data_IF_964323660974
#
_entry.id   IF_964323660974
#
_cell.length_a   1.000
_cell.length_b   1.000
_cell.length_c   1.000
_cell.angle_alpha   90.00
_cell.angle_beta   90.00
_cell.angle_gamma   90.00
#
_symmetry.space_group_name_H-M   'P 1'
#
loop_
_entity.id
_entity.type
_entity.pdbx_description
1 polymer ?
#
# COMPACT_ATOMS: atom_id res chain seq x y z
N UNK A 1 48.98 45.74 36.57
CA UNK A 1 48.96 44.43 35.63
C UNK A 1 48.23 43.86 35.75
N UNK A 2 46.80 43.52 35.20
CA UNK A 2 45.85 42.32 36.15
C UNK A 2 45.40 41.66 34.78
N UNK A 3 46.19 40.67 34.99
CA UNK A 3 45.76 39.63 33.76
C UNK A 3 44.55 39.31 33.25
N UNK A 4 43.32 39.30 32.47
CA UNK A 4 42.15 38.88 32.20
C UNK A 4 42.45 37.84 31.08
N UNK A 5 41.68 36.61 31.95
CA UNK A 5 41.98 35.27 31.07
C UNK A 5 40.43 34.74 30.80
N UNK A 6 40.60 34.85 29.04
CA UNK A 6 39.09 34.43 28.86
C UNK A 6 38.90 32.73 28.11
N UNK A 7 38.05 32.69 29.50
CA UNK A 7 37.47 31.33 28.89
C UNK A 7 36.36 30.76 27.83
N UNK A 8 36.98 30.41 26.74
CA UNK A 8 36.32 29.78 25.92
C UNK A 8 35.91 28.29 26.15
N UNK A 9 34.02 28.30 26.44
CA UNK A 9 33.20 27.14 26.35
C UNK A 9 32.54 26.49 25.31
N UNK A 10 33.02 25.97 24.81
CA UNK A 10 32.63 24.83 23.76
C UNK A 10 31.25 24.44 23.88
N UNK A 11 30.18 25.01 22.89
CA UNK A 11 28.89 24.08 23.27
C UNK A 11 29.33 22.38 21.94
N UNK A 12 28.34 21.51 22.48
CA UNK A 12 28.59 20.44 22.08
C UNK A 12 26.88 20.34 22.00
N UNK A 13 25.78 20.25 20.61
CA UNK A 13 25.12 19.88 20.35
C UNK A 13 25.06 18.33 20.18
N UNK A 14 24.27 18.24 21.31
CA UNK A 14 23.41 16.59 21.23
C UNK A 14 22.92 16.46 19.99
N UNK A 15 22.78 16.05 19.16
CA UNK A 15 21.92 15.31 18.42
C UNK A 15 21.27 14.02 19.08
N UNK A 16 20.06 14.51 19.28
CA UNK A 16 19.05 13.70 20.01
C UNK A 16 18.10 13.11 18.40
N UNK A 17 19.02 11.34 18.57
CA UNK A 17 18.13 10.67 17.33
C UNK A 17 16.72 10.29 17.83
N UNK A 18 15.41 10.99 17.15
CA UNK A 18 14.37 10.40 17.35
C UNK A 18 13.81 9.11 17.98
N UNK A 19 13.71 7.81 18.53
CA UNK A 19 13.32 6.52 18.03
C UNK A 19 11.86 6.56 16.66
N UNK A 20 12.67 5.66 16.07
CA UNK A 20 11.67 5.58 15.20
C UNK A 20 10.59 5.02 15.49
N UNK A 21 9.56 5.40 15.86
CA UNK A 21 8.37 5.01 16.41
C UNK A 21 7.62 3.86 15.34
N UNK A 22 8.10 2.43 15.46
CA UNK A 22 7.16 1.27 14.89
C UNK A 22 5.41 1.48 14.23
N UNK A 23 5.14 2.53 13.79
CA UNK A 23 4.10 2.38 12.97
C UNK A 23 3.05 1.03 13.49
N UNK A 24 2.10 1.26 13.88
CA UNK A 24 1.32 0.15 14.15
C UNK A 24 0.71 -1.04 13.17
N UNK A 25 1.79 -2.17 12.80
CA UNK A 25 1.30 -2.79 12.25
C UNK A 25 -0.18 -3.64 12.27
N UNK A 26 -1.25 -3.05 11.30
CA UNK A 26 -2.70 -4.06 12.12
C UNK A 26 -2.33 -5.63 11.41
N UNK A 27 -1.83 -6.16 11.75
CA UNK A 27 -1.81 -7.75 11.37
C UNK A 27 -3.04 -8.45 12.11
N UNK A 28 -4.17 -7.73 10.61
CA UNK A 28 -5.70 -8.34 11.19
C UNK A 28 -5.61 -9.53 9.98
N UNK A 29 -5.17 -10.91 11.20
CA UNK A 29 -5.25 -12.40 10.17
C UNK A 29 -6.65 -12.54 9.38
N UNK A 30 -7.15 -12.22 8.36
CA UNK A 30 -8.21 -12.29 7.54
C UNK A 30 -8.05 -13.97 6.88
N UNK A 31 -8.84 -15.23 7.84
CA UNK A 31 -9.03 -16.33 7.37
C UNK A 31 -9.48 -16.35 5.69
N UNK A 32 -8.97 -16.28 5.12
CA UNK A 32 -9.45 -16.48 3.68
C UNK A 32 -8.68 -15.51 2.77
N UNK A 33 -7.86 -15.31 2.78
CA UNK A 33 -7.09 -14.23 1.64
C UNK A 33 -5.97 -15.37 0.93
N UNK A 34 -6.81 -15.79 -0.02
CA UNK A 34 -5.85 -16.63 -1.27
C UNK A 34 -5.50 -15.46 -2.15
N UNK A 35 -4.47 -14.72 -1.95
CA UNK A 35 -4.13 -14.13 -3.04
C UNK A 35 -3.68 -14.68 -4.64
N UNK A 36 -4.34 -14.87 -5.80
CA UNK A 36 -4.63 -15.37 -7.17
C UNK A 36 -3.60 -14.00 -8.15
N UNK A 37 -2.47 -14.21 -8.50
CA UNK A 37 -1.13 -13.11 -9.35
C UNK A 37 -1.83 -13.93 -10.51
N UNK A 38 -2.71 -13.75 -11.45
CA UNK A 38 -2.40 -14.29 -13.04
C UNK A 38 -1.73 -13.12 -13.52
N UNK A 39 -0.80 -13.84 -14.46
CA UNK A 39 0.05 -13.37 -15.23
C UNK A 39 -0.13 -13.88 -16.71
N UNK A 40 0.11 -13.12 -18.05
CA UNK A 40 0.31 -13.30 -19.45
C UNK A 40 0.73 -14.51 -19.52
N UNK A 41 2.29 -13.84 -19.04
CA UNK A 41 3.39 -15.22 -19.20
C UNK A 41 3.28 -16.55 -18.19
N UNK A 42 2.86 -17.74 -19.07
CA UNK A 42 2.26 -18.98 -18.68
C UNK A 42 3.74 -19.79 -18.06
N UNK A 43 4.98 -19.25 -17.85
CA UNK A 43 6.26 -19.38 -17.05
C UNK A 43 5.96 -19.53 -15.81
N UNK A 44 4.63 -18.29 -15.64
CA UNK A 44 4.94 -18.17 -13.63
C UNK A 44 3.56 -19.14 -13.18
N UNK A 45 4.14 -20.13 -12.32
CA UNK A 45 3.19 -21.50 -11.54
C UNK A 45 2.64 -20.46 -10.57
N UNK A 46 2.55 -19.55 -10.39
CA UNK A 46 2.54 -18.61 -9.01
C UNK A 46 3.47 -19.25 -7.56
N UNK A 47 4.56 -19.64 -7.84
CA UNK A 47 5.39 -20.03 -7.23
C UNK A 47 5.98 -18.78 -6.52
N UNK A 48 6.59 -18.87 -5.26
CA UNK A 48 7.25 -17.29 -4.49
C UNK A 48 8.37 -16.69 -5.25
N UNK A 49 8.41 -17.02 -6.49
CA UNK A 49 9.46 -16.34 -7.60
C UNK A 49 8.93 -15.32 -8.94
N UNK A 50 7.78 -15.16 -8.41
CA UNK A 50 6.56 -14.24 -9.53
C UNK A 50 7.22 -12.88 -9.20
N UNK A 51 8.31 -12.54 -8.09
CA UNK A 51 8.93 -11.11 -8.58
C UNK A 51 9.24 -10.35 -8.96
N UNK A 52 8.50 -8.86 -9.02
CA UNK A 52 8.45 -8.45 -10.18
C UNK A 52 7.89 -8.41 -11.61
N UNK A 53 6.58 -9.44 -11.54
CA UNK A 53 5.99 -9.76 -12.79
C UNK A 53 4.23 -8.72 -12.27
N UNK A 54 3.92 -8.12 -13.23
CA UNK A 54 3.15 -7.61 -13.32
C UNK A 54 1.73 -8.49 -13.32
N UNK A 55 0.66 -8.11 -12.67
CA UNK A 55 -0.53 -9.48 -13.18
C UNK A 55 -1.70 -8.81 -12.27
N UNK A 56 -2.97 -8.94 -12.58
CA UNK A 56 -4.01 -8.48 -11.92
C UNK A 56 -4.39 -9.25 -10.45
N UNK A 57 -5.00 -8.51 -9.43
CA UNK A 57 -5.05 -9.07 -8.36
C UNK A 57 -6.71 -9.45 -8.83
N UNK A 58 -6.86 -11.19 -7.93
CA UNK A 58 -7.79 -11.59 -7.78
C UNK A 58 -9.00 -12.13 -7.11
N UNK A 59 -9.93 -11.80 -6.34
CA UNK A 59 -10.56 -11.98 -5.13
C UNK A 59 -11.73 -12.86 -5.44
N UNK A 60 -11.58 -14.23 -5.05
CA UNK A 60 -12.83 -14.86 -5.11
C UNK A 60 -13.83 -15.03 -4.07
N UNK A 61 -14.91 -14.58 -4.52
CA UNK A 61 -16.27 -14.40 -3.30
C UNK A 61 -16.47 -15.65 -3.32
N UNK A 62 -16.59 -16.24 -2.31
CA UNK A 62 -17.76 -17.26 -1.96
C UNK A 62 -18.82 -17.11 -1.42
N UNK A 63 -19.93 -17.65 -2.05
CA UNK A 63 -21.29 -17.26 -1.81
C UNK A 63 -21.57 -18.26 -1.41
N UNK A 64 -23.34 -17.85 -0.46
CA UNK A 64 -24.29 -19.08 -0.31
C UNK A 64 -24.46 -20.46 -1.31
N UNK A 65 -24.21 -21.85 -0.97
CA UNK A 65 -24.07 -22.50 -1.58
C UNK A 65 -22.93 -23.17 -2.70
N UNK A 66 -21.81 -22.41 -1.95
CA UNK A 66 -20.71 -22.60 -2.73
C UNK A 66 -20.25 -22.65 -3.88
N UNK A 67 -21.23 -21.28 -4.94
CA UNK A 67 -20.72 -20.31 -5.98
C UNK A 67 -19.59 -19.82 -5.87
N UNK A 68 -18.58 -19.59 -6.68
CA UNK A 68 -17.43 -18.77 -6.73
C UNK A 68 -17.97 -17.84 -7.29
N UNK A 69 -17.50 -16.51 -7.41
CA UNK A 69 -17.37 -15.29 -8.51
C UNK A 69 -16.06 -14.91 -8.35
N UNK A 70 -14.93 -14.68 -9.07
CA UNK A 70 -14.00 -14.10 -9.21
C UNK A 70 -14.61 -12.76 -9.39
N UNK A 71 -13.53 -12.03 -8.66
CA UNK A 71 -13.58 -10.85 -9.03
C UNK A 71 -12.08 -9.96 -9.01
N UNK A 72 -11.80 -8.83 -10.11
CA UNK A 72 -10.75 -8.00 -10.20
C UNK A 72 -10.47 -6.95 -9.63
N UNK A 73 -9.56 -6.45 -9.08
CA UNK A 73 -9.16 -5.66 -8.44
C UNK A 73 -9.07 -4.74 -9.86
N UNK A 74 -9.75 -3.35 -9.20
CA UNK A 74 -9.98 -2.08 -10.33
C UNK A 74 -9.73 -0.62 -9.37
N UNK A 75 -9.11 0.18 -10.02
CA UNK A 75 -8.89 1.35 -9.73
C UNK A 75 -9.90 2.72 -10.20
N UNK A 76 -10.39 2.93 -8.61
CA UNK A 76 -11.51 4.61 -9.95
C UNK A 76 -10.81 5.59 -9.09
N UNK A 77 -11.34 6.72 -9.98
CA UNK A 77 -10.67 8.03 -9.53
C UNK A 77 -11.72 8.56 -8.75
N UNK A 78 -11.30 8.96 -7.46
CA UNK A 78 -12.00 9.68 -6.68
C UNK A 78 -11.83 11.39 -7.00
N UNK A 79 -13.33 11.76 -6.78
CA UNK A 79 -13.53 12.79 -7.60
C UNK A 79 -12.83 14.27 -6.23
N UNK A 80 -12.52 14.83 -7.45
CA UNK A 80 -11.49 16.42 -6.53
C UNK A 80 -10.74 15.91 -5.68
N UNK A 81 -10.01 14.41 -5.87
CA UNK A 81 -8.81 14.61 -5.71
C UNK A 81 -7.35 13.79 -6.38
N UNK A 82 -6.46 13.89 -6.13
CA UNK A 82 -5.52 12.54 -6.49
C UNK A 82 -5.35 11.71 -6.47
N UNK A 83 -6.12 10.73 -6.18
CA UNK A 83 -6.16 9.38 -5.46
C UNK A 83 -7.37 8.70 -5.90
N UNK A 84 -6.67 7.54 -6.23
CA UNK A 84 -7.41 6.14 -7.05
C UNK A 84 -8.01 5.22 -5.57
N UNK A 85 -9.14 5.23 -5.42
CA UNK A 85 -9.76 3.50 -4.80
C UNK A 85 -9.74 2.47 -5.43
N UNK A 86 -8.99 1.51 -4.40
CA UNK A 86 -8.95 0.06 -4.81
C UNK A 86 -10.34 -0.75 -4.61
N UNK A 87 -11.08 -1.25 -5.68
CA UNK A 87 -12.03 -2.40 -5.52
C UNK A 87 -11.97 -3.13 -6.20
N UNK A 88 -13.01 -4.10 -5.63
CA UNK A 88 -12.96 -5.33 -6.37
C UNK A 88 -14.40 -5.34 -7.01
N UNK A 89 -14.75 -5.78 -8.57
CA UNK A 89 -15.90 -5.95 -8.70
C UNK A 89 -15.85 -7.41 -9.84
N UNK A 90 -17.09 -8.19 -9.56
CA UNK A 90 -17.23 -9.54 -10.65
C UNK A 90 -17.04 -9.22 -11.62
N UNK A 91 -15.63 -10.15 -12.14
CA UNK A 91 -15.26 -10.60 -13.75
C UNK A 91 -13.60 -10.30 -13.90
N UNK A 92 -13.13 -10.67 -14.62
CA UNK A 92 -11.83 -11.05 -15.06
C UNK A 92 -11.35 -10.25 -16.44
N UNK A 93 -12.22 -8.74 -16.42
CA UNK A 93 -12.21 -8.15 -17.90
C UNK A 93 -11.53 -7.26 -18.26
N UNK A 94 -11.74 -6.42 -18.76
CA UNK A 94 -10.93 -5.07 -19.70
C UNK A 94 -11.27 -4.28 -18.19
N UNK A 95 -9.92 -3.32 -18.21
CA UNK A 95 -9.65 -2.61 -17.00
C UNK A 95 -9.60 -2.85 -15.73
N UNK A 96 -9.04 -4.34 -15.28
CA UNK A 96 -8.59 -4.82 -14.25
C UNK A 96 -7.25 -4.38 -14.01
N UNK A 97 -6.93 -3.66 -12.79
CA UNK A 97 -5.70 -3.30 -12.18
C UNK A 97 -4.43 -4.01 -12.88
N UNK A 98 -3.59 -3.82 -13.42
CA UNK A 98 -2.45 -4.45 -12.96
C UNK A 98 -1.07 -4.01 -11.88
N UNK A 99 -0.61 -4.75 -11.28
CA UNK A 99 -0.03 -4.48 -10.06
C UNK A 99 1.09 -5.39 -10.31
N UNK A 100 2.47 -5.14 -8.89
CA UNK A 100 3.57 -6.08 -8.74
C UNK A 100 4.04 -6.24 -7.81
N UNK A 101 4.31 -7.82 -7.12
CA UNK A 101 5.42 -7.63 -5.96
C UNK A 101 6.31 -7.69 -6.13
N UNK A 102 7.07 -7.22 -5.30
CA UNK A 102 8.60 -6.97 -5.09
C UNK A 102 9.41 -8.40 -4.52
N UNK A 103 10.23 -8.57 -4.13
CA UNK A 103 10.97 -9.88 -3.29
C UNK A 103 10.54 -9.85 -1.92
N UNK A 104 10.05 -8.90 -1.54
CA UNK A 104 9.66 -8.64 -0.14
C UNK A 104 7.83 -8.21 0.21
N UNK A 105 7.56 -8.98 -1.07
CA UNK A 105 6.16 -8.81 -1.34
C UNK A 105 5.03 -7.41 -0.84
N UNK A 106 6.26 -6.50 -1.02
CA UNK A 106 5.80 -5.04 -1.29
C UNK A 106 4.83 -5.09 -2.44
N UNK A 107 3.65 -4.14 -2.28
CA UNK A 107 2.66 -4.16 -3.70
C UNK A 107 3.11 -3.23 -4.47
N UNK A 108 3.48 -3.36 -5.67
CA UNK A 108 3.92 -2.17 -6.71
C UNK A 108 2.87 -1.79 -7.82
N UNK A 109 3.01 -0.59 -8.07
CA UNK A 109 1.70 0.02 -9.01
C UNK A 109 2.88 1.08 -10.20
N UNK A 110 2.90 1.32 -11.47
CA UNK A 110 3.31 2.27 -12.04
C UNK A 110 4.86 2.25 -11.81
N UNK A 111 5.41 1.27 -11.23
CA UNK A 111 6.82 1.45 -10.75
C UNK A 111 7.21 1.71 -9.77
N UNK A 112 6.44 2.22 -8.99
CA UNK A 112 6.24 2.50 -7.15
C UNK A 112 5.84 1.76 -6.53
N UNK A 113 5.88 1.73 -5.22
CA UNK A 113 5.24 0.66 -3.92
C UNK A 113 5.10 1.72 -2.90
N UNK A 114 5.40 3.17 -3.02
CA UNK A 114 5.33 3.99 -1.95
C UNK A 114 3.99 5.19 -2.19
N UNK A 115 3.19 5.05 -2.93
CA UNK A 115 2.01 5.71 -3.34
C UNK A 115 0.80 5.23 -2.25
N UNK A 116 0.90 4.25 -1.97
CA UNK A 116 0.22 3.52 -0.65
C UNK A 116 -0.48 4.43 0.87
N UNK A 117 -1.61 4.57 0.59
CA UNK A 117 -2.26 5.34 1.95
C UNK A 117 -4.16 4.88 2.06
N UNK A 118 -3.87 5.04 3.41
CA UNK A 118 -5.19 4.69 4.12
C UNK A 118 -5.84 5.81 4.63
N UNK A 119 -6.60 6.14 3.79
CA UNK A 119 -7.95 7.11 4.23
C UNK A 119 -8.99 7.17 4.46
N UNK A 120 -9.68 7.78 6.36
CA UNK A 120 -10.63 7.48 6.60
C UNK A 120 -12.23 8.06 5.81
N UNK A 121 -13.08 7.82 5.16
CA UNK A 121 -14.05 8.34 4.67
C UNK A 121 -14.98 8.97 6.12
N UNK A 122 -14.90 10.11 6.31
CA UNK A 122 -16.04 11.29 7.35
C UNK A 122 -17.24 11.60 6.91
N UNK A 123 -17.31 10.72 5.78
CA UNK A 123 -19.03 11.64 5.15
C UNK A 123 -19.78 9.71 5.23
N UNK A 124 -20.65 9.42 5.79
CA UNK A 124 -21.80 8.35 5.41
C UNK A 124 -21.20 7.06 6.67
N UNK A 125 -20.82 5.78 6.19
CA UNK A 125 -20.50 4.94 6.93
C UNK A 125 -18.67 5.21 6.77
N UNK A 126 -18.21 5.29 8.42
CA UNK A 126 -16.84 5.60 8.47
C UNK A 126 -16.28 4.06 8.11
N UNK A 127 -15.47 3.65 7.09
CA UNK A 127 -14.57 2.81 6.57
C UNK A 127 -13.10 3.17 6.13
N UNK A 128 -12.27 2.63 6.26
CA UNK A 128 -10.36 2.62 5.74
C UNK A 128 -10.94 1.89 4.14
N UNK A 129 -10.64 3.24 3.27
CA UNK A 129 -10.52 3.33 2.07
C UNK A 129 -8.47 3.06 1.85
N UNK A 130 -8.14 1.91 1.38
CA UNK A 130 -6.75 2.07 0.56
C UNK A 130 -7.02 2.24 -0.65
N UNK A 131 -6.18 3.78 -0.78
CA UNK A 131 -6.08 4.63 -2.13
C UNK A 131 -4.23 4.33 -2.50
N UNK A 132 -4.07 4.57 -3.49
CA UNK A 132 -3.03 5.04 -4.63
C UNK A 132 -3.42 6.33 -5.28
N UNK A 133 -2.00 7.23 -4.70
CA UNK A 133 -1.26 8.59 -5.33
C UNK A 133 -1.20 8.87 -6.58
N UNK A 134 -2.31 9.32 -7.38
CA UNK A 134 -1.84 9.15 -8.76
C UNK A 134 -0.87 10.55 -9.43
N UNK A 135 -0.42 9.84 -10.94
CA UNK A 135 0.72 10.65 -11.14
C UNK A 135 1.67 10.99 -10.16
N UNK A 136 2.31 12.23 -10.46
CA UNK A 136 3.57 12.46 -9.76
C UNK A 136 3.68 13.36 -8.46
N UNK A 137 2.16 12.94 -7.68
CA UNK A 137 2.10 13.67 -6.47
C UNK A 137 2.74 13.04 -5.52
N UNK A 138 3.36 13.69 -4.56
CA UNK A 138 4.40 12.82 -3.61
C UNK A 138 3.07 12.58 -2.10
N UNK A 139 1.88 13.14 -2.25
CA UNK A 139 0.97 12.80 -0.87
C UNK A 139 -0.39 13.32 -1.79
N UNK A 140 -1.29 12.84 -0.94
CA UNK A 140 -3.02 12.69 -1.02
C UNK A 140 -2.85 13.79 -1.03
N UNK A 141 -4.16 14.60 -1.49
CA UNK A 141 -4.82 16.13 -1.27
C UNK A 141 -5.54 16.14 -0.41
N UNK A 142 -6.03 14.57 0.62
CA UNK A 142 -6.66 14.21 1.57
C UNK A 142 -5.68 14.13 2.97
N UNK A 143 -5.42 15.46 3.84
CA UNK A 143 -4.69 15.34 4.76
C UNK A 143 -4.54 14.25 5.98
N UNK A 144 -6.06 13.48 6.07
CA UNK A 144 -6.27 12.51 6.76
C UNK A 144 -5.67 11.09 6.25
N UNK A 145 -5.20 11.49 5.36
CA UNK A 145 -4.91 9.71 4.49
C UNK A 145 -2.81 10.03 5.37
N UNK A 146 -3.00 8.28 5.93
CA UNK A 146 -1.61 7.78 6.05
C UNK A 146 -1.05 7.23 5.41
N UNK A 147 0.22 7.30 5.29
CA UNK A 147 1.34 6.64 4.34
C UNK A 147 0.84 5.18 4.99
N UNK A 148 0.75 3.91 4.01
CA UNK A 148 0.86 2.75 4.45
C UNK A 148 1.90 1.83 3.61
N UNK A 149 2.40 0.51 3.69
CA UNK A 149 2.74 -0.52 3.03
C UNK A 149 1.92 -1.58 2.70
N UNK A 150 1.68 -1.86 1.74
CA UNK A 150 0.43 -3.06 0.85
C UNK A 150 1.69 -4.04 1.15
N UNK A 151 1.55 -5.00 2.08
CA UNK A 151 2.81 -6.70 1.80
C UNK A 151 1.45 -7.59 1.55
N UNK A 152 2.04 -8.41 0.78
CA UNK A 152 1.63 -9.96 0.41
C UNK A 152 2.14 -10.68 1.69
N UNK A 153 1.17 -11.17 2.38
CA UNK A 153 1.63 -12.30 3.62
C UNK A 153 1.61 -13.70 2.99
N UNK A 154 2.69 -14.34 3.49
CA UNK A 154 2.80 -16.08 2.92
C UNK A 154 1.71 -17.11 3.99
N UNK A 155 0.86 -17.48 3.43
CA UNK A 155 0.10 -18.45 4.71
C UNK A 155 0.83 -19.78 4.40
#
# INVERSE_FOLDING_TARGET
MLSLTLALTAFMATTSALPASNAPAYDHPSDGFHLIIKSSNLSFDGSYNAVNAGGSLIYVLQMMGGQQVPSAMHFSDRKGTNTQEMMFQPGEGDGSAQISFDESGGMWKDGSAEKWYMCETTSGYPMNLLVWVNGDAPTPQEPACQKVKVQRIWA
#
